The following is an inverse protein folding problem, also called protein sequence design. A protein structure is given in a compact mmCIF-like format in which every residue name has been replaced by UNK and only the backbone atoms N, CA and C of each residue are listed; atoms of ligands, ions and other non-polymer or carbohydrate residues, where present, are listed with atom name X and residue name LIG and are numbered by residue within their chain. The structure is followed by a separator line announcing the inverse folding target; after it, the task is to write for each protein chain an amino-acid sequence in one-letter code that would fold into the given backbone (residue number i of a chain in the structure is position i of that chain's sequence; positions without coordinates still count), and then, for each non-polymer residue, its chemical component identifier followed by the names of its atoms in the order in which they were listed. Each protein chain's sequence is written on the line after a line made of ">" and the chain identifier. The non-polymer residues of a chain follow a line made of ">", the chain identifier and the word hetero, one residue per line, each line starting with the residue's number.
data_IF_270391740273
#
_entry.id   IF_270391740273
#
_cell.length_a   1.000
_cell.length_b   1.000
_cell.length_c   1.000
_cell.angle_alpha   90.00
_cell.angle_beta   90.00
_cell.angle_gamma   90.00
#
_symmetry.space_group_name_H-M   'P 1'
#
loop_
_entity.id
_entity.type
_entity.pdbx_description
1 polymer ?
#
# COMPACT_ATOMS: atom_id res chain seq x y z
N UNK A 1 -27.54 35.71 -13.90
CA UNK A 1 -27.67 35.46 -11.98
C UNK A 1 -27.80 33.86 -11.81
N UNK A 2 -28.36 32.91 -12.47
CA UNK A 2 -28.82 31.88 -12.32
C UNK A 2 -27.00 30.78 -12.18
N UNK A 3 -25.75 31.11 -13.03
CA UNK A 3 -25.00 30.53 -12.63
C UNK A 3 -23.95 30.88 -11.35
N UNK A 4 -23.96 31.67 -10.37
CA UNK A 4 -23.35 31.91 -9.18
C UNK A 4 -24.21 31.22 -8.15
N UNK A 5 -25.55 30.67 -8.41
CA UNK A 5 -25.81 29.86 -7.40
C UNK A 5 -25.86 28.61 -7.61
N UNK A 6 -25.84 28.09 -8.80
CA UNK A 6 -25.29 26.50 -9.30
C UNK A 6 -24.33 26.29 -8.50
N UNK A 7 -23.07 27.24 -8.77
CA UNK A 7 -21.58 26.73 -8.49
C UNK A 7 -21.19 26.59 -6.61
N UNK A 8 -22.35 27.44 -5.79
CA UNK A 8 -22.52 27.60 -4.76
C UNK A 8 -22.90 25.81 -4.26
N UNK A 9 -23.95 25.34 -4.72
CA UNK A 9 -24.56 24.30 -4.22
C UNK A 9 -23.93 23.31 -4.78
N UNK A 10 -22.86 23.37 -5.70
CA UNK A 10 -22.50 22.15 -6.31
C UNK A 10 -20.57 21.94 -5.25
N UNK A 11 -20.37 23.21 -4.75
CA UNK A 11 -19.46 23.47 -4.01
C UNK A 11 -19.67 23.01 -2.64
N UNK A 12 -20.74 23.02 -2.50
CA UNK A 12 -21.37 22.48 -0.97
C UNK A 12 -21.99 20.96 -0.53
N UNK A 13 -22.40 20.73 -2.05
CA UNK A 13 -22.72 19.50 -1.78
C UNK A 13 -21.18 18.81 -2.46
N UNK A 14 -20.98 18.93 -2.93
CA UNK A 14 -19.08 18.49 -3.26
C UNK A 14 -18.17 18.43 -2.04
N UNK A 15 -18.27 19.10 -1.33
CA UNK A 15 -17.95 19.32 0.45
C UNK A 15 -18.21 18.09 1.10
N UNK A 16 -19.39 18.01 1.01
CA UNK A 16 -20.49 16.79 1.95
C UNK A 16 -19.83 15.88 1.65
N UNK A 17 -19.90 15.45 0.26
CA UNK A 17 -19.75 14.29 -1.09
C UNK A 17 -18.03 13.88 -0.72
N UNK A 18 -17.34 14.73 -0.52
CA UNK A 18 -16.13 14.35 -0.08
C UNK A 18 -15.81 14.01 1.11
N UNK A 19 -16.21 14.73 2.26
CA UNK A 19 -16.57 13.67 3.73
C UNK A 19 -16.77 13.23 4.15
N UNK A 20 -17.96 12.60 3.01
CA UNK A 20 -18.43 11.20 3.50
C UNK A 20 -18.00 10.13 2.66
N UNK A 21 -17.57 10.15 1.07
CA UNK A 21 -16.12 9.73 0.81
C UNK A 21 -14.75 9.03 1.47
N UNK A 22 -14.47 11.02 2.26
CA UNK A 22 -13.32 10.64 3.29
C UNK A 22 -13.64 9.00 3.97
N UNK A 23 -14.59 9.49 4.73
CA UNK A 23 -14.97 8.63 5.90
C UNK A 23 -14.94 7.34 5.59
N UNK A 24 -15.52 6.84 4.06
CA UNK A 24 -15.81 5.56 3.67
C UNK A 24 -14.24 4.77 3.69
N UNK A 25 -13.11 5.55 3.00
CA UNK A 25 -11.80 5.21 2.62
C UNK A 25 -11.23 4.18 3.57
N UNK A 26 -10.37 3.23 3.16
CA UNK A 26 -10.08 1.81 3.85
C UNK A 26 -8.70 2.71 4.83
N UNK A 27 -8.63 1.75 5.72
CA UNK A 27 -7.55 2.68 6.92
C UNK A 27 -6.34 3.02 6.45
N UNK A 28 -5.50 2.05 5.34
CA UNK A 28 -4.34 2.27 4.66
C UNK A 28 -4.20 3.47 3.52
N UNK A 29 -5.77 3.75 3.25
CA UNK A 29 -6.02 4.84 2.29
C UNK A 29 -5.81 6.19 3.26
N UNK A 30 -6.47 6.17 4.04
CA UNK A 30 -6.35 7.58 5.16
C UNK A 30 -4.90 7.54 5.62
N UNK A 31 -4.25 6.76 5.66
CA UNK A 31 -2.81 6.70 6.45
C UNK A 31 -1.55 7.17 5.73
N UNK A 32 -2.28 6.99 4.05
CA UNK A 32 -1.02 6.61 3.00
C UNK A 32 0.03 5.58 2.75
N UNK A 33 -0.57 4.59 3.30
CA UNK A 33 0.06 3.36 3.96
C UNK A 33 -0.74 2.48 3.12
N UNK A 34 -0.31 1.78 2.16
CA UNK A 34 -1.09 0.99 0.96
C UNK A 34 -1.02 -0.21 1.37
N UNK A 35 0.29 -0.75 2.34
CA UNK A 35 0.20 -1.94 2.61
C UNK A 35 -0.19 -2.28 4.10
N UNK A 36 -1.04 -1.26 4.65
CA UNK A 36 -0.95 -1.75 5.99
C UNK A 36 0.13 -2.01 6.90
N UNK A 37 1.35 -1.37 6.72
CA UNK A 37 2.52 -1.90 7.71
C UNK A 37 2.27 -1.51 9.18
N UNK A 38 2.39 -2.13 9.75
CA UNK A 38 2.34 -2.06 11.11
C UNK A 38 3.42 -1.07 11.47
N UNK A 39 2.90 0.13 12.42
CA UNK A 39 4.06 0.97 12.99
C UNK A 39 5.10 0.14 13.97
N UNK A 40 6.21 0.52 14.02
CA UNK A 40 7.46 0.00 14.90
C UNK A 40 8.38 1.35 14.98
N UNK A 41 8.09 1.72 16.57
CA UNK A 41 9.06 2.68 17.32
C UNK A 41 10.55 2.66 16.75
N UNK A 42 11.10 1.29 16.28
CA UNK A 42 12.55 0.67 15.75
C UNK A 42 12.47 1.32 14.21
N UNK A 43 11.48 1.56 13.23
CA UNK A 43 11.80 2.37 12.46
C UNK A 43 11.25 3.49 12.37
N UNK A 44 12.19 4.08 11.75
CA UNK A 44 12.14 5.68 10.98
C UNK A 44 12.00 5.70 9.45
N UNK A 45 10.58 5.71 9.28
CA UNK A 45 10.53 5.67 8.11
C UNK A 45 10.51 6.72 7.31
N UNK A 46 10.93 7.49 6.18
CA UNK A 46 11.13 8.72 5.45
C UNK A 46 9.32 8.78 5.49
N UNK A 47 9.15 10.18 5.38
CA UNK A 47 7.88 10.42 5.36
C UNK A 47 6.93 10.15 6.51
N UNK A 48 7.32 9.29 7.47
CA UNK A 48 6.34 8.53 8.39
C UNK A 48 6.04 9.86 9.54
N UNK A 49 4.52 10.16 9.57
CA UNK A 49 4.09 10.84 10.73
C UNK A 49 4.14 10.41 12.06
N UNK A 50 4.06 10.90 13.36
CA UNK A 50 4.10 10.52 14.87
C UNK A 50 2.90 10.15 14.73
N UNK A 51 2.97 8.61 15.72
CA UNK A 51 1.90 7.96 16.33
C UNK A 51 2.12 8.21 17.74
N UNK A 52 0.28 8.14 17.48
CA UNK A 52 -0.09 8.36 19.05
C UNK A 52 -0.77 6.86 19.73
N UNK A 53 -0.35 6.12 19.13
CA UNK A 53 -1.07 4.76 19.57
C UNK A 53 -1.86 3.73 18.80
N UNK A 54 -1.84 4.52 17.52
CA UNK A 54 -2.48 3.44 16.38
C UNK A 54 -1.40 2.49 16.13
N UNK A 55 -2.05 1.61 15.50
CA UNK A 55 -1.83 0.06 15.09
C UNK A 55 -0.82 -0.13 13.97
N UNK A 56 -1.21 0.88 13.01
CA UNK A 56 -0.33 1.28 11.50
C UNK A 56 0.42 2.09 11.64
N UNK A 57 1.11 2.31 10.64
CA UNK A 57 1.96 3.39 10.35
C UNK A 57 1.19 4.42 9.58
N UNK A 58 1.84 5.66 9.53
CA UNK A 58 0.74 7.03 9.01
C UNK A 58 2.24 7.79 8.23
N UNK A 59 1.87 7.96 7.12
CA UNK A 59 2.65 8.74 5.84
C UNK A 59 2.23 10.06 5.72
N UNK A 60 3.00 10.88 5.19
CA UNK A 60 2.71 12.43 4.58
C UNK A 60 1.99 11.72 3.41
N UNK A 61 2.23 11.24 2.78
CA UNK A 61 1.74 10.92 1.41
C UNK A 61 1.89 9.27 1.05
N UNK A 62 1.20 8.89 -0.53
CA UNK A 62 1.08 7.13 -0.56
C UNK A 62 2.85 6.84 -1.37
N UNK A 63 3.61 7.75 -1.59
CA UNK A 63 4.86 7.24 -2.15
C UNK A 63 5.61 7.01 -1.03
N UNK A 64 5.81 7.40 0.28
CA UNK A 64 6.35 7.10 1.06
C UNK A 64 6.35 5.57 1.77
N UNK A 65 4.56 5.25 1.80
CA UNK A 65 4.05 4.20 2.50
C UNK A 65 4.42 3.04 1.28
N UNK A 66 4.42 3.38 -0.19
CA UNK A 66 5.15 1.90 -0.74
C UNK A 66 6.96 2.04 -1.24
N UNK A 67 7.30 3.61 -0.31
CA UNK A 67 8.58 3.24 -0.25
C UNK A 67 9.25 2.22 1.07
N UNK A 68 8.51 2.04 1.84
CA UNK A 68 8.70 1.65 3.02
C UNK A 68 8.29 -0.02 3.23
N UNK A 69 7.51 -0.13 1.87
CA UNK A 69 6.87 -1.38 1.43
C UNK A 69 7.89 -1.97 0.82
N UNK A 70 8.77 -1.12 -0.20
CA UNK A 70 9.97 -1.44 -0.81
C UNK A 70 11.46 -2.24 0.49
N UNK A 71 11.47 -1.37 1.15
CA UNK A 71 12.35 -1.30 1.75
C UNK A 71 11.79 -3.04 2.76
N UNK A 72 10.96 -2.92 3.46
CA UNK A 72 10.67 -4.52 3.70
C UNK A 72 10.29 -5.93 3.63
N UNK A 73 9.74 -5.72 1.95
CA UNK A 73 10.46 -6.89 0.95
C UNK A 73 12.01 -7.13 0.82
N UNK A 74 12.86 -5.85 0.55
CA UNK A 74 14.01 -5.89 0.52
C UNK A 74 14.86 -6.52 1.95
N UNK A 75 14.14 -6.64 2.82
CA UNK A 75 14.70 -6.63 4.32
C UNK A 75 14.17 -7.97 4.23
N UNK A 76 12.90 -8.97 3.97
CA UNK A 76 12.40 -10.13 3.72
C UNK A 76 13.65 -10.95 2.63
N UNK A 77 14.04 -10.33 1.90
CA UNK A 77 14.80 -10.99 0.73
C UNK A 77 16.14 -11.44 1.38
N UNK A 78 16.82 -10.46 1.68
CA UNK A 78 18.15 -10.47 3.16
C UNK A 78 17.89 -11.45 4.04
N UNK A 79 16.86 -11.87 4.13
CA UNK A 79 16.54 -12.68 5.43
C UNK A 79 16.52 -14.23 5.38
N UNK A 80 16.38 -14.62 3.36
CA UNK A 80 15.91 -15.31 2.73
C UNK A 80 14.70 -15.99 2.65
N UNK A 81 13.67 -15.31 2.66
CA UNK A 81 12.56 -14.94 1.88
C UNK A 81 12.36 -14.43 0.89
N UNK A 82 12.81 -15.15 -0.07
CA UNK A 82 13.13 -14.74 -1.80
C UNK A 82 11.91 -14.97 -2.37
N UNK A 83 11.11 -16.07 -2.33
CA UNK A 83 9.87 -16.33 -3.23
C UNK A 83 8.91 -15.65 -3.15
N UNK A 84 7.74 -15.17 -4.09
CA UNK A 84 7.13 -14.76 -3.91
C UNK A 84 5.99 -15.10 -2.38
N UNK A 85 5.39 -16.62 -2.80
CA UNK A 85 4.69 -17.07 -1.46
C UNK A 85 5.71 -16.72 0.12
N UNK A 86 6.61 -16.95 -0.32
CA UNK A 86 7.43 -16.90 1.29
C UNK A 86 7.58 -15.08 1.67
N UNK A 87 7.98 -14.34 0.49
CA UNK A 87 7.36 -13.09 0.69
C UNK A 87 6.18 -12.43 1.64
N UNK A 88 5.25 -13.00 0.94
CA UNK A 88 3.14 -13.05 1.52
C UNK A 88 3.53 -13.47 2.53
N UNK A 89 3.95 -15.02 2.41
CA UNK A 89 3.70 -15.36 3.90
C UNK A 89 4.14 -14.76 5.30
N UNK A 90 5.37 -14.04 5.27
CA UNK A 90 6.17 -13.67 5.88
C UNK A 90 4.84 -11.98 6.46
N UNK A 91 4.70 -11.46 5.32
CA UNK A 91 3.90 -10.28 5.34
C UNK A 91 2.86 -10.39 5.88
N UNK A 92 1.83 -11.18 5.68
CA UNK A 92 0.37 -11.90 5.84
C UNK A 92 0.34 -13.64 6.49
N UNK A 93 0.68 -13.41 7.53
CA UNK A 93 0.56 -14.81 8.25
C UNK A 93 -0.92 -15.31 8.22
N UNK A 94 -0.49 -16.85 7.83
CA UNK A 94 -1.78 -17.52 7.72
C UNK A 94 -2.93 -17.57 8.98
N UNK A 95 -2.67 -17.39 9.93
CA UNK A 95 -3.56 -16.75 11.59
C UNK A 95 -4.17 -15.42 11.32
N UNK A 96 -4.05 -15.01 10.39
CA UNK A 96 -4.46 -13.72 10.16
C UNK A 96 -5.20 -13.41 8.92
N UNK A 97 -5.02 -14.02 7.66
CA UNK A 97 -5.06 -13.79 6.53
C UNK A 97 -5.44 -14.84 5.65
N UNK A 98 -6.16 -15.12 4.66
CA UNK A 98 -6.30 -16.19 3.78
C UNK A 98 -5.30 -16.06 2.93
N UNK A 99 -4.02 -16.44 3.34
CA UNK A 99 -2.52 -16.32 3.03
C UNK A 99 -2.45 -16.94 1.31
N UNK A 100 -2.59 -18.28 1.06
CA UNK A 100 -3.14 -18.75 0.13
C UNK A 100 -3.90 -18.10 -0.84
N UNK A 101 -4.77 -17.88 -0.85
CA UNK A 101 -5.47 -16.23 -1.80
C UNK A 101 -5.01 -15.26 -1.81
N UNK A 102 -4.50 -14.30 -0.94
CA UNK A 102 -3.20 -13.49 -1.34
C UNK A 102 -2.09 -13.69 -2.36
N UNK A 103 -1.42 -14.77 -1.74
CA UNK A 103 -0.79 -15.37 -2.59
C UNK A 103 -0.95 -15.62 -4.33
N UNK A 104 -1.93 -16.43 -4.31
CA UNK A 104 -2.20 -16.78 -5.34
C UNK A 104 -3.04 -15.49 -6.12
N UNK A 105 -3.53 -14.47 -5.76
CA UNK A 105 -3.72 -13.08 -6.39
C UNK A 105 -2.59 -12.25 -6.92
N UNK A 106 -2.22 -12.35 -5.90
CA UNK A 106 -1.25 -11.57 -6.40
C UNK A 106 0.44 -11.74 -7.35
N UNK A 107 0.04 -13.36 -7.33
CA UNK A 107 0.78 -14.13 -8.54
C UNK A 107 -0.20 -13.97 -9.46
N UNK A 108 -1.25 -14.13 -9.93
CA UNK A 108 -2.04 -13.90 -10.96
C UNK A 108 -2.19 -12.58 -11.54
N UNK A 109 -1.90 -11.46 -10.87
CA UNK A 109 -1.76 -9.86 -11.06
C UNK A 109 -0.41 -9.64 -12.02
N UNK A 110 0.52 -10.08 -11.39
CA UNK A 110 2.01 -10.06 -11.84
C UNK A 110 2.26 -10.31 -12.53
N UNK A 111 1.68 -12.00 -13.00
CA UNK A 111 2.52 -12.88 -13.89
C UNK A 111 3.34 -13.77 -13.07
N UNK A 112 3.94 -13.20 -11.45
CA UNK A 112 5.20 -14.02 -10.96
C UNK A 112 4.72 -15.11 -10.38
N UNK A 113 4.88 -16.69 -10.41
CA UNK A 113 4.70 -17.87 -10.04
C UNK A 113 4.95 -17.59 -8.37
N UNK A 114 4.38 -18.26 -7.73
CA UNK A 114 4.26 -18.35 -6.40
C UNK A 114 5.50 -18.47 -5.54
N UNK A 115 5.86 -19.35 -6.37
CA UNK A 115 7.20 -20.41 -6.19
C UNK A 115 8.83 -19.67 -6.58
N UNK A 116 8.42 -18.45 -7.79
CA UNK A 116 9.05 -17.82 -8.34
C UNK A 116 9.97 -16.85 -7.28
N UNK A 117 11.64 -16.55 -7.46
CA UNK A 117 12.20 -15.86 -6.43
C UNK A 117 11.59 -14.27 -7.31
N UNK A 118 10.95 -13.42 -6.52
CA UNK A 118 11.25 -12.11 -6.61
C UNK A 118 12.64 -11.67 -6.96
N UNK A 119 12.86 -10.66 -7.80
CA UNK A 119 13.56 -9.96 -7.63
C UNK A 119 13.85 -8.16 -7.08
N UNK A 120 14.09 -8.16 -6.14
CA UNK A 120 13.66 -7.21 -5.34
C UNK A 120 14.54 -5.74 -5.61
N UNK A 121 15.67 -5.99 -6.59
CA UNK A 121 16.78 -5.12 -7.27
C UNK A 121 16.31 -4.58 -8.46
N UNK A 122 15.49 -5.30 -9.10
CA UNK A 122 14.22 -4.69 -10.06
C UNK A 122 13.37 -4.39 -9.97
N UNK A 123 13.84 -2.48 -9.73
CA UNK A 123 12.62 -1.57 -9.53
C UNK A 123 11.13 -2.14 -10.22
N UNK A 124 10.92 -1.99 -11.43
CA UNK A 124 9.89 -2.77 -12.34
C UNK A 124 9.44 -3.93 -11.61
N UNK A 125 10.02 -4.55 -10.91
CA UNK A 125 9.66 -5.99 -10.71
C UNK A 125 8.74 -5.75 -9.09
N UNK A 126 9.77 -5.33 -8.53
CA UNK A 126 9.49 -4.70 -7.18
C UNK A 126 7.99 -3.94 -7.08
N UNK A 127 7.45 -2.91 -7.76
CA UNK A 127 6.83 -2.22 -8.16
C UNK A 127 5.41 -2.76 -8.40
N UNK A 128 5.30 -3.92 -9.04
CA UNK A 128 4.45 -4.80 -9.52
C UNK A 128 3.82 -5.70 -8.45
N UNK A 129 5.06 -6.12 -7.56
CA UNK A 129 4.48 -6.94 -6.29
C UNK A 129 4.03 -6.13 -5.29
N UNK A 130 4.70 -5.20 -5.29
CA UNK A 130 3.80 -4.44 -3.87
C UNK A 130 2.53 -3.20 -4.36
N UNK A 131 2.33 -3.20 -5.50
CA UNK A 131 1.37 -2.67 -6.42
C UNK A 131 -0.28 -4.02 -6.45
N UNK A 132 0.86 -4.90 -6.45
CA UNK A 132 -0.35 -5.92 -6.26
C UNK A 132 -0.71 -6.45 -4.68
N UNK A 133 0.25 -6.10 -4.20
CA UNK A 133 0.07 -6.12 -2.65
C UNK A 133 -1.33 -5.24 -1.77
N UNK A 134 -0.83 -3.89 -2.34
CA UNK A 134 -1.74 -3.04 -1.96
C UNK A 134 -2.85 -3.22 -2.90
N UNK A 135 -3.69 -3.77 -4.00
CA UNK A 135 -5.13 -4.19 -4.13
C UNK A 135 -5.55 -4.97 -3.16
N UNK A 136 -4.29 -6.08 -2.33
CA UNK A 136 -5.06 -6.92 -1.63
C UNK A 136 -5.47 -6.23 -0.07
N UNK A 137 -4.71 -5.22 0.15
CA UNK A 137 -4.76 -4.08 1.49
C UNK A 137 -6.28 -3.80 1.35
N UNK A 138 -5.83 -2.96 0.53
CA UNK A 138 -6.97 -1.53 0.53
C UNK A 138 -7.40 -1.39 -1.04
N UNK A 139 -7.95 -2.50 -2.13
CA UNK A 139 -8.60 -2.39 -2.75
C UNK A 139 -7.31 -1.27 -4.05
N UNK A 140 -8.59 -1.16 -5.38
CA UNK A 140 -7.99 -0.71 -6.47
C UNK A 140 -7.70 0.97 -6.09
N UNK A 141 -7.48 1.32 -5.26
CA UNK A 141 -6.82 3.22 -4.92
C UNK A 141 -5.82 3.59 -5.37
N UNK A 142 -4.77 2.94 -5.43
CA UNK A 142 -3.69 3.40 -6.41
C UNK A 142 -3.09 2.45 -7.56
N UNK A 143 -2.61 3.29 -8.58
CA UNK A 143 -1.93 2.78 -9.81
C UNK A 143 -0.53 2.55 -9.54
N UNK A 144 -0.24 1.82 -10.65
CA UNK A 144 1.30 1.06 -10.85
C UNK A 144 2.50 2.28 -10.60
N UNK A 145 1.93 3.58 -11.54
CA UNK A 145 2.80 4.60 -11.11
C UNK A 145 3.18 5.14 -9.55
N UNK A 146 2.25 4.91 -8.92
CA UNK A 146 2.67 5.14 -7.41
C UNK A 146 4.01 4.22 -6.65
N UNK A 147 3.40 3.17 -7.16
CA UNK A 147 4.02 2.04 -6.33
C UNK A 147 5.50 2.10 -7.14
N UNK A 148 5.68 2.38 -8.46
CA UNK A 148 7.20 3.04 -8.91
C UNK A 148 7.88 4.10 -8.47
N UNK A 149 7.28 5.00 -8.21
CA UNK A 149 7.55 6.63 -7.23
C UNK A 149 8.27 5.86 -6.07
N UNK A 150 7.41 4.93 -4.94
CA UNK A 150 7.59 4.82 -3.86
C UNK A 150 9.06 3.75 -4.29
N UNK A 151 9.14 2.84 -4.57
CA UNK A 151 10.28 1.72 -4.77
C UNK A 151 11.55 2.86 -5.15
N UNK A 152 11.22 3.51 -6.27
CA UNK A 152 12.75 4.66 -7.15
C UNK A 152 12.78 5.36 -5.86
N UNK A 153 12.42 5.54 -4.71
CA UNK A 153 12.38 6.12 -3.15
C UNK A 153 13.46 5.76 -2.48
N UNK A 154 13.15 4.12 -2.48
CA UNK A 154 13.50 3.39 -1.46
C UNK A 154 15.41 2.69 -1.18
#
# INVERSE_FOLDING_TARGET
>A
MAYKTAIIAILVLGGASYMTYKATLPLGVKNNNPLNIEYNKRNDWDGQLSNSGERFARFKNPAFGFRAAAKVLRSYARQGFTTLEQMINRFAPSHENDTNLYAKNVSDWTGIGQNQVVNVNDDAELAKVIHAMSRMEVGKYYGLTMAQKGVAMA
#
